data_IF_623780705494
#
_entry.id   IF_623780705494
#
_cell.length_a   1.000
_cell.length_b   1.000
_cell.length_c   1.000
_cell.angle_alpha   90.00
_cell.angle_beta   90.00
_cell.angle_gamma   90.00
#
_symmetry.space_group_name_H-M   'P 1'
#
loop_
_entity.id
_entity.type
_entity.pdbx_description
1 polymer ?
#
# COMPACT_ATOMS: atom_id res chain seq x y z
N UNK A 1 19.05 26.57 0.14
CA UNK A 1 19.91 25.14 -0.02
C UNK A 1 19.46 24.72 -1.44
N UNK A 2 18.85 24.53 -1.97
CA UNK A 2 18.67 24.08 -3.50
C UNK A 2 19.35 25.10 -4.85
N UNK A 3 19.54 26.82 -3.79
CA UNK A 3 20.26 27.31 -5.08
C UNK A 3 21.85 27.16 -4.77
N UNK A 4 22.20 26.33 -4.11
CA UNK A 4 23.57 25.98 -3.84
C UNK A 4 24.30 24.66 -4.18
N UNK A 5 23.16 23.61 -4.49
CA UNK A 5 23.64 22.34 -4.48
C UNK A 5 23.58 22.46 -6.40
N UNK A 6 23.34 23.74 -6.84
CA UNK A 6 22.72 22.97 -8.49
C UNK A 6 22.07 21.75 -8.89
N UNK A 7 20.88 21.81 -10.27
CA UNK A 7 20.43 20.84 -10.53
C UNK A 7 20.86 19.58 -10.81
N UNK A 8 22.28 19.53 -11.25
CA UNK A 8 22.79 18.09 -12.08
C UNK A 8 23.25 17.39 -10.44
N UNK A 9 23.58 17.91 -9.38
CA UNK A 9 23.98 18.05 -7.94
C UNK A 9 22.68 17.08 -7.33
N UNK A 10 21.53 17.70 -7.14
CA UNK A 10 20.58 17.28 -6.73
C UNK A 10 19.94 16.47 -7.49
N UNK A 11 20.16 15.81 -8.85
CA UNK A 11 19.50 14.69 -9.74
C UNK A 11 20.85 13.40 -9.28
N UNK A 12 21.57 13.59 -9.37
CA UNK A 12 22.16 12.57 -8.78
C UNK A 12 21.99 12.17 -7.49
N UNK A 13 22.11 12.78 -6.33
CA UNK A 13 21.85 12.55 -4.79
C UNK A 13 20.39 11.77 -5.01
N UNK A 14 19.41 12.03 -5.79
CA UNK A 14 18.01 11.73 -6.03
C UNK A 14 17.82 10.38 -6.69
N UNK A 15 18.87 10.24 -7.74
CA UNK A 15 18.96 9.01 -8.00
C UNK A 15 19.79 8.11 -7.51
N UNK A 16 21.11 8.54 -6.65
CA UNK A 16 21.64 7.63 -5.35
C UNK A 16 20.85 7.20 -4.30
N UNK A 17 20.04 8.22 -3.87
CA UNK A 17 19.22 7.81 -2.63
C UNK A 17 17.99 6.65 -3.09
N UNK A 18 17.63 6.79 -4.18
CA UNK A 18 16.36 5.75 -5.04
C UNK A 18 17.19 4.13 -5.14
N UNK A 19 18.32 4.67 -5.82
CA UNK A 19 19.14 2.90 -5.83
C UNK A 19 19.60 2.76 -4.71
N UNK A 20 20.06 3.35 -3.56
CA UNK A 20 20.41 2.49 -2.57
C UNK A 20 18.89 2.12 -2.16
N UNK A 21 17.96 3.34 -1.87
CA UNK A 21 16.52 2.31 -1.14
C UNK A 21 15.99 1.47 -1.87
N UNK A 22 16.15 0.93 -2.81
CA UNK A 22 15.54 -0.16 -3.78
C UNK A 22 16.49 -1.58 -3.69
N UNK A 23 17.70 -1.07 -2.73
CA UNK A 23 19.04 -2.19 -2.56
C UNK A 23 18.94 -2.36 -1.29
N UNK A 24 18.19 -2.04 -0.03
CA UNK A 24 18.77 -1.43 1.03
C UNK A 24 18.17 -2.90 2.12
N UNK A 25 17.39 -3.62 1.36
CA UNK A 25 17.36 -5.02 1.91
C UNK A 25 18.10 -6.06 1.06
N UNK A 26 18.99 -6.97 1.29
CA UNK A 26 20.08 -8.17 0.74
C UNK A 26 18.92 -9.20 0.39
N UNK A 27 18.45 -9.21 -0.89
CA UNK A 27 18.00 -10.16 -1.51
C UNK A 27 18.69 -10.53 -2.72
N UNK A 28 19.14 -12.37 -2.95
CA UNK A 28 19.89 -12.69 -3.14
C UNK A 28 19.16 -13.12 -5.11
N UNK A 29 19.31 -12.12 -6.02
CA UNK A 29 19.03 -12.23 -7.68
C UNK A 29 19.78 -12.95 -8.21
N UNK A 30 20.22 -13.71 -7.63
CA UNK A 30 22.20 -14.31 -8.66
C UNK A 30 21.50 -15.34 -9.79
N UNK A 31 20.26 -16.17 -9.18
CA UNK A 31 20.03 -16.82 -9.84
C UNK A 31 19.32 -16.64 -11.39
N UNK A 32 18.48 -15.34 -11.61
CA UNK A 32 18.00 -14.50 -12.01
C UNK A 32 18.47 -13.96 -13.37
N UNK A 33 17.88 -14.23 -14.25
CA UNK A 33 18.58 -12.72 -15.64
C UNK A 33 18.78 -11.49 -15.60
N UNK A 34 19.81 -10.88 -15.48
CA UNK A 34 19.77 -9.29 -15.55
C UNK A 34 18.60 -8.36 -15.51
N UNK A 35 17.66 -8.98 -16.99
CA UNK A 35 17.05 -8.24 -17.05
C UNK A 35 15.44 -8.35 -16.22
N UNK A 36 15.37 -9.68 -15.32
CA UNK A 36 14.94 -10.20 -14.15
C UNK A 36 14.91 -9.04 -13.16
N UNK A 37 16.25 -9.12 -13.09
CA UNK A 37 17.19 -8.66 -11.86
C UNK A 37 16.79 -6.54 -11.06
N UNK A 38 16.77 -6.11 -12.64
CA UNK A 38 16.39 -4.77 -13.37
C UNK A 38 14.87 -4.44 -12.69
N UNK A 39 14.01 -5.59 -13.64
CA UNK A 39 12.30 -5.45 -13.40
C UNK A 39 12.12 -5.44 -11.80
N UNK A 40 12.70 -6.32 -11.31
CA UNK A 40 12.41 -6.11 -10.10
C UNK A 40 12.90 -5.22 -9.12
N UNK A 41 13.68 -4.67 -9.15
CA UNK A 41 14.21 -3.31 -8.61
C UNK A 41 13.52 -2.09 -9.09
N UNK A 42 12.56 -2.02 -10.36
CA UNK A 42 11.89 -1.19 -10.73
C UNK A 42 10.56 -0.87 -10.53
N UNK A 43 10.24 -2.08 -9.83
CA UNK A 43 8.89 -2.33 -9.40
C UNK A 43 8.54 -2.32 -7.99
N UNK A 44 9.91 -2.43 -7.46
CA UNK A 44 9.56 -1.44 -5.79
C UNK A 44 9.82 -0.27 -6.04
N UNK A 45 10.32 0.51 -7.13
CA UNK A 45 10.01 1.91 -7.08
C UNK A 45 8.86 2.43 -7.86
N UNK A 46 8.03 1.34 -8.42
CA UNK A 46 6.67 1.61 -8.91
C UNK A 46 6.09 1.53 -7.86
N UNK A 47 6.23 0.49 -6.59
CA UNK A 47 5.02 0.17 -5.78
C UNK A 47 5.42 1.51 -4.45
N UNK A 48 6.35 1.85 -4.50
CA UNK A 48 6.83 3.11 -3.19
C UNK A 48 5.86 4.11 -3.88
N UNK A 49 6.20 4.19 -5.09
CA UNK A 49 5.34 6.13 -5.65
C UNK A 49 3.70 5.69 -5.93
N UNK A 50 3.13 4.71 -5.01
CA UNK A 50 1.35 4.30 -4.46
C UNK A 50 1.54 4.41 -2.96
N UNK A 51 2.63 4.43 -2.80
CA UNK A 51 2.55 4.45 -0.79
C UNK A 51 2.53 5.99 -0.02
N UNK A 52 1.92 6.54 0.49
CA UNK A 52 2.01 7.94 1.20
C UNK A 52 2.94 7.53 2.89
N UNK A 53 3.08 8.26 3.32
CA UNK A 53 3.92 8.36 4.51
C UNK A 53 3.05 8.08 5.71
N UNK A 54 1.61 7.90 5.74
CA UNK A 54 0.88 7.30 6.38
C UNK A 54 0.28 5.71 6.74
N UNK A 55 0.93 5.23 5.51
CA UNK A 55 0.66 4.29 4.99
C UNK A 55 -0.18 3.85 3.68
N UNK A 56 -0.96 4.24 3.73
CA UNK A 56 -1.84 4.23 2.79
C UNK A 56 -1.39 3.82 1.26
N UNK A 57 -2.05 3.06 0.78
CA UNK A 57 -1.51 2.05 -1.03
C UNK A 57 -2.56 2.43 -1.65
N UNK A 58 -2.54 3.31 -2.63
CA UNK A 58 -3.35 3.91 -3.78
C UNK A 58 -3.37 3.01 -5.09
N UNK A 59 -4.67 2.37 -4.94
CA UNK A 59 -4.75 1.33 -6.80
C UNK A 59 -3.89 2.04 -7.76
N UNK A 60 -3.61 3.39 -7.83
CA UNK A 60 -3.13 4.17 -9.01
C UNK A 60 -2.68 5.31 -8.86
N UNK A 61 -1.96 6.02 -9.54
CA UNK A 61 -1.55 7.61 -9.53
C UNK A 61 -2.03 8.16 -11.01
N UNK A 62 -3.71 8.21 -10.78
CA UNK A 62 -4.18 8.81 -12.26
C UNK A 62 -4.77 9.89 -12.00
N UNK A 63 -4.44 11.07 -11.33
CA UNK A 63 -5.34 12.42 -10.93
C UNK A 63 -5.53 12.86 -12.29
N UNK A 64 -5.00 12.37 -13.34
CA UNK A 64 -5.49 13.02 -14.93
C UNK A 64 -7.01 13.02 -15.34
N UNK A 65 -7.42 11.97 -15.05
CA UNK A 65 -8.64 11.60 -15.00
C UNK A 65 -9.93 12.14 -14.14
N UNK A 66 -9.60 12.83 -12.82
CA UNK A 66 -10.45 13.67 -12.12
C UNK A 66 -10.36 14.95 -12.95
N UNK A 67 -9.98 15.65 -13.93
CA UNK A 67 -10.42 16.67 -14.71
C UNK A 67 -11.30 16.44 -15.52
N UNK A 68 -11.62 15.15 -16.01
CA UNK A 68 -12.74 14.75 -16.80
C UNK A 68 -13.99 14.32 -16.42
N UNK A 69 -14.10 14.17 -15.22
CA UNK A 69 -15.28 14.30 -13.78
C UNK A 69 -15.85 12.89 -14.26
N UNK A 70 -14.63 11.67 -14.20
CA UNK A 70 -14.71 10.48 -13.93
C UNK A 70 -14.25 9.49 -13.10
N UNK A 71 -14.84 8.47 -12.30
CA UNK A 71 -14.24 8.19 -11.03
C UNK A 71 -12.43 7.66 -11.30
N UNK A 72 -11.60 7.54 -10.64
CA UNK A 72 -9.93 7.17 -10.47
C UNK A 72 -9.95 6.55 -9.69
N UNK A 73 -8.61 6.26 -9.79
CA UNK A 73 -7.98 4.46 -8.76
C UNK A 73 -7.19 5.62 -7.78
N UNK A 74 -6.80 6.78 -7.52
CA UNK A 74 -5.95 6.94 -6.41
C UNK A 74 -6.74 7.15 -5.36
N UNK A 75 -7.65 5.81 -5.10
CA UNK A 75 -7.57 5.64 -3.79
C UNK A 75 -7.34 4.21 -3.33
N UNK A 76 -7.33 4.06 -2.29
CA UNK A 76 -7.15 2.92 -1.40
C UNK A 76 -8.32 1.44 -1.21
N UNK A 77 -8.08 0.74 -1.83
CA UNK A 77 -8.62 -0.73 -1.77
C UNK A 77 -8.14 -1.43 -0.69
N UNK A 78 -8.59 -2.33 -0.10
CA UNK A 78 -7.70 -2.78 0.97
C UNK A 78 -6.90 -4.40 0.66
N UNK A 79 -8.02 -4.52 -0.27
CA UNK A 79 -7.35 -5.60 -1.17
C UNK A 79 -5.99 -5.45 -2.25
N UNK A 80 -5.88 -4.28 -2.55
CA UNK A 80 -5.14 -4.09 -3.63
C UNK A 80 -3.75 -3.86 -2.89
N UNK A 81 -3.66 -3.28 -1.44
CA UNK A 81 -2.87 -2.70 -0.58
C UNK A 81 -2.51 -4.19 0.35
N UNK A 82 -3.67 -4.59 0.14
CA UNK A 82 -3.09 -6.23 0.79
C UNK A 82 -1.67 -7.04 0.42
N UNK A 83 -2.21 -6.96 -0.91
CA UNK A 83 -1.43 -7.44 -2.36
C UNK A 83 0.13 -6.76 -2.17
N UNK A 84 -0.18 -5.64 -2.32
CA UNK A 84 1.03 -4.39 -2.46
C UNK A 84 1.88 -5.37 -0.95
N UNK A 85 0.86 -4.74 0.44
CA UNK A 85 2.02 -5.23 1.53
C UNK A 85 2.50 -6.68 1.57
N UNK A 86 1.86 -7.56 0.93
CA UNK A 86 2.29 -8.92 0.86
C UNK A 86 3.87 -8.96 -0.11
N UNK A 87 3.88 -8.20 -1.03
CA UNK A 87 5.08 -7.95 -1.95
C UNK A 87 5.91 -7.30 -1.37
N UNK A 88 5.91 -6.41 -0.38
CA UNK A 88 6.36 -5.16 0.77
C UNK A 88 7.50 -6.56 1.20
N UNK A 89 6.55 -7.36 2.23
CA UNK A 89 7.01 -8.42 2.81
C UNK A 89 7.90 -9.40 2.51
N UNK A 90 7.70 -9.78 1.30
CA UNK A 90 9.04 -10.77 0.36
C UNK A 90 9.96 -10.19 0.17
N UNK A 91 10.43 -8.54 0.06
CA UNK A 91 11.67 -7.76 -0.27
C UNK A 91 11.81 -7.01 0.81
N UNK A 92 11.56 -7.42 1.95
CA UNK A 92 12.05 -7.34 3.54
C UNK A 92 11.63 -6.17 3.68
N UNK A 93 10.83 -5.23 3.17
CA UNK A 93 10.25 -3.81 3.17
C UNK A 93 9.29 -3.53 4.77
N UNK A 94 9.52 -4.12 5.83
CA UNK A 94 9.04 -4.00 6.85
C UNK A 94 8.18 -2.93 7.35
N UNK A 95 8.97 -1.86 7.57
CA UNK A 95 8.34 -0.56 8.03
C UNK A 95 7.14 -0.27 7.02
N UNK A 96 7.35 -0.06 5.56
CA UNK A 96 6.06 -0.26 4.73
C UNK A 96 4.81 -1.01 4.61
N UNK A 97 5.18 -2.15 5.16
CA UNK A 97 3.97 -3.08 5.25
C UNK A 97 3.44 -2.77 6.68
N UNK A 98 4.20 -2.72 7.28
CA UNK A 98 3.59 -2.11 9.12
C UNK A 98 3.00 -0.49 8.85
N UNK A 99 2.90 0.19 8.17
CA UNK A 99 2.68 1.39 8.03
C UNK A 99 1.24 1.28 7.71
N UNK A 100 1.23 0.28 6.48
CA UNK A 100 -0.07 -0.11 5.60
C UNK A 100 -1.17 -0.79 6.25
N UNK A 101 -0.69 -1.34 7.49
CA UNK A 101 -1.32 -2.67 8.67
C UNK A 101 -2.08 -1.26 9.73
N UNK A 102 -0.91 -0.54 10.10
CA UNK A 102 -1.66 0.33 10.69
C UNK A 102 -2.84 1.34 10.14
N UNK A 103 -2.87 1.47 9.30
CA UNK A 103 -3.49 2.23 7.89
C UNK A 103 -5.29 1.41 7.73
N UNK A 104 -4.86 0.40 7.69
CA UNK A 104 -6.06 -0.38 7.85
C UNK A 104 -6.30 -0.93 9.08
N UNK A 105 -5.82 -0.59 10.24
CA UNK A 105 -6.83 -0.10 11.32
C UNK A 105 -6.97 0.91 11.93
N UNK A 106 -7.34 1.71 11.21
CA UNK A 106 -7.71 3.19 11.18
C UNK A 106 -8.77 3.10 10.34
N UNK A 107 -9.58 2.48 9.39
CA UNK A 107 -10.22 1.82 8.61
C UNK A 107 -11.44 1.19 8.91
N UNK A 108 -10.55 0.26 10.03
CA UNK A 108 -11.70 -0.96 9.87
C UNK A 108 -12.75 -0.31 10.69
N UNK A 109 -14.20 -1.13 10.25
CA UNK A 109 -15.16 -0.93 10.69
C UNK A 109 -15.35 -1.08 12.11
N UNK A 110 -16.20 -0.89 13.16
CA UNK A 110 -16.21 -1.73 14.45
C UNK A 110 -16.70 -3.24 14.67
N UNK A 111 -17.40 -3.46 13.25
CA UNK A 111 -18.02 -5.13 13.43
C UNK A 111 -16.39 -6.04 12.61
N UNK A 112 -15.92 -5.32 12.35
CA UNK A 112 -14.51 -5.70 11.85
C UNK A 112 -14.35 -6.50 10.30
N UNK A 113 -14.45 -5.43 9.32
CA UNK A 113 -15.22 -5.34 8.07
C UNK A 113 -14.41 -3.93 7.45
N UNK A 114 -14.27 -3.76 6.03
CA UNK A 114 -13.66 -3.39 5.26
C UNK A 114 -14.89 -2.48 4.55
N UNK A 115 -15.01 -1.15 4.16
CA UNK A 115 -15.61 -0.95 2.95
C UNK A 115 -15.12 -0.41 1.83
N UNK A 116 -16.12 -0.47 0.94
CA UNK A 116 -15.58 -0.45 -0.40
C UNK A 116 -13.92 0.04 -1.13
N UNK A 117 -13.46 0.99 -0.60
CA UNK A 117 -12.88 1.91 -0.92
C UNK A 117 -12.64 2.87 0.33
N UNK A 118 -11.35 3.81 0.13
CA UNK A 118 -11.04 4.92 1.14
C UNK A 118 -9.89 5.76 0.54
N UNK A 119 -10.25 6.90 0.89
CA UNK A 119 -8.99 8.08 0.69
C UNK A 119 -7.45 7.58 1.19
N UNK A 120 -6.67 8.34 1.25
CA UNK A 120 -5.45 8.12 1.71
C UNK A 120 -5.47 8.04 3.09
N UNK A 121 -6.13 9.40 3.33
CA UNK A 121 -6.64 10.07 4.76
C UNK A 121 -7.68 9.06 5.55
N UNK A 122 -8.08 8.17 4.74
CA UNK A 122 -8.74 7.05 5.96
C UNK A 122 -10.25 6.92 5.79
N UNK A 123 -10.45 8.07 5.17
CA UNK A 123 -11.85 8.63 5.05
C UNK A 123 -12.65 7.67 3.96
N UNK A 124 -13.98 7.65 4.23
CA UNK A 124 -14.88 6.79 3.56
C UNK A 124 -14.87 7.22 1.64
N UNK A 125 -14.50 6.56 1.05
CA UNK A 125 -14.70 7.28 -0.32
C UNK A 125 -16.15 6.93 -1.21
N UNK A 126 -16.22 7.77 -2.32
CA UNK A 126 -17.42 7.21 -2.67
C UNK A 126 -17.41 5.99 -3.74
N UNK A 127 -18.56 5.39 -3.34
CA UNK A 127 -18.66 3.72 -4.31
C UNK A 127 -19.50 3.39 -5.37
N UNK A 128 -19.17 2.80 -6.22
CA UNK A 128 -20.09 2.54 -7.26
C UNK A 128 -21.32 1.59 -6.89
N UNK A 129 -20.80 0.60 -6.03
CA UNK A 129 -21.82 -0.23 -5.26
C UNK A 129 -22.74 0.63 -4.23
N UNK A 130 -23.80 0.36 -4.71
CA UNK A 130 -25.25 0.85 -4.02
C UNK A 130 -25.52 0.85 -2.76
N UNK A 131 -25.75 1.91 -1.94
CA UNK A 131 -26.31 2.02 -0.44
C UNK A 131 -27.55 1.10 -0.05
N UNK A 132 -28.52 1.62 -1.16
CA UNK A 132 -29.83 0.74 -0.95
C UNK A 132 -30.19 0.23 -2.25
N UNK A 133 -30.70 -1.16 -2.16
CA UNK A 133 -31.01 -2.12 -3.30
C UNK A 133 -32.81 -2.59 -2.93
N UNK A 134 -33.28 -2.41 -4.31
CA UNK A 134 -34.89 -2.69 -3.41
C UNK A 134 -35.57 -1.92 -2.22
N UNK A 135 -35.20 -1.11 -1.99
CA UNK A 135 -35.53 -0.11 -0.83
C UNK A 135 -34.89 -0.68 0.52
N UNK A 136 -33.99 -1.62 0.47
CA UNK A 136 -33.31 -2.46 1.09
C UNK A 136 -32.02 -1.76 1.42
N UNK A 137 -30.87 -1.32 2.67
CA UNK A 137 -30.02 -0.54 3.32
C UNK A 137 -28.98 -1.75 2.73
N UNK A 138 -28.04 -1.47 1.87
CA UNK A 138 -26.86 -2.13 1.76
C UNK A 138 -25.41 -1.95 2.04
N UNK A 139 -24.21 -2.63 2.59
CA UNK A 139 -22.94 -1.74 2.62
C UNK A 139 -22.55 -2.09 1.23
N UNK A 140 -21.55 -0.98 1.05
CA UNK A 140 -20.94 -1.04 -0.04
C UNK A 140 -19.20 -1.98 0.32
N UNK A 141 -19.40 -3.30 0.59
CA UNK A 141 -18.92 -4.14 0.89
C UNK A 141 -18.10 -5.10 -0.77
N UNK A 142 -16.46 -5.02 -0.49
CA UNK A 142 -16.27 -6.62 -1.57
C UNK A 142 -15.64 -7.49 -0.63
N UNK A 143 -16.22 -8.46 -0.48
CA UNK A 143 -15.77 -9.64 0.67
C UNK A 143 -14.68 -9.95 0.80
N UNK A 144 -13.52 -9.99 -0.30
CA UNK A 144 -12.35 -10.45 -0.41
C UNK A 144 -11.22 -9.43 0.24
N UNK A 145 -11.69 -7.89 0.15
CA UNK A 145 -11.02 -7.34 1.17
C UNK A 145 -10.38 -7.50 2.74
N UNK A 146 -11.52 -7.78 2.95
CA UNK A 146 -11.06 -7.99 4.53
C UNK A 146 -10.15 -8.97 4.85
N UNK A 147 -10.72 -10.67 4.34
CA UNK A 147 -9.98 -11.34 4.63
C UNK A 147 -8.93 -11.92 3.77
N UNK A 148 -8.35 -10.57 2.90
CA UNK A 148 -6.79 -10.52 2.21
C UNK A 148 -6.08 -9.55 2.99
N UNK A 149 -6.58 -8.59 3.87
CA UNK A 149 -5.22 -8.02 4.78
C UNK A 149 -5.46 -8.85 6.20
N UNK A 150 -6.30 -9.85 6.13
CA UNK A 150 -6.10 -10.70 7.21
C UNK A 150 -4.54 -11.55 7.11
N UNK A 151 -4.64 -12.09 5.82
CA UNK A 151 -3.69 -13.07 5.32
C UNK A 151 -2.87 -12.12 5.23
N UNK A 152 -2.67 -10.67 4.39
CA UNK A 152 -1.60 -10.51 4.05
C UNK A 152 -0.63 -10.11 5.63
N UNK A 153 -1.35 -9.30 6.75
CA UNK A 153 -0.94 -9.25 7.72
C UNK A 153 -0.17 -10.98 9.02
N UNK A 154 -0.91 -12.03 8.47
CA UNK A 154 -0.41 -13.01 8.83
C UNK A 154 1.22 -13.59 7.84
N UNK A 155 1.00 -12.93 6.89
CA UNK A 155 2.49 -13.25 6.18
C UNK A 155 3.01 -12.26 6.27
N UNK A 156 3.21 -10.83 7.12
CA UNK A 156 3.77 -10.54 7.60
C UNK A 156 4.48 -10.91 8.98
N UNK A 157 3.73 -11.51 10.05
CA UNK A 157 3.81 -11.69 10.67
C UNK A 157 5.03 -12.99 10.97
N UNK A 158 4.77 -13.79 9.96
CA UNK A 158 5.45 -15.55 9.97
C UNK A 158 6.76 -15.15 9.22
N UNK A 159 6.79 -13.88 8.57
CA UNK A 159 8.11 -13.61 7.77
C UNK A 159 9.05 -12.50 8.92
N UNK A 160 8.65 -11.60 9.66
CA UNK A 160 9.45 -10.88 10.49
C UNK A 160 9.28 -11.12 12.10
N UNK A 161 8.10 -11.91 12.40
CA UNK A 161 7.86 -12.48 14.04
C UNK A 161 7.20 -11.26 14.48
N UNK A 162 7.61 -10.30 14.79
CA UNK A 162 6.71 -9.14 15.52
C UNK A 162 5.75 -8.67 16.15
N UNK A 163 5.88 -9.22 17.40
CA UNK A 163 4.72 -9.41 18.25
C UNK A 163 4.25 -8.13 18.88
N UNK A 164 5.47 -7.56 18.73
CA UNK A 164 5.24 -6.07 19.59
C UNK A 164 4.67 -4.94 18.46
N UNK A 165 4.68 -5.39 17.40
CA UNK A 165 3.85 -4.89 16.13
C UNK A 165 2.46 -4.77 16.47
N UNK A 166 1.93 -6.47 16.46
CA UNK A 166 1.25 -7.26 16.22
C UNK A 166 0.11 -7.00 17.53
N UNK A 167 0.64 -6.84 18.49
CA UNK A 167 -0.30 -6.17 19.84
C UNK A 167 -1.42 -5.28 19.97
N UNK A 168 -1.01 -4.58 19.10
CA UNK A 168 -1.75 -3.30 19.59
C UNK A 168 -2.88 -3.47 18.18
N UNK A 169 -2.84 -4.09 17.18
CA UNK A 169 -3.33 -4.36 16.41
C UNK A 169 -4.11 -5.51 16.40
N UNK A 170 -4.36 -6.31 17.48
CA UNK A 170 -5.26 -7.74 17.79
C UNK A 170 -6.70 -7.38 17.68
N UNK A 171 -6.88 -5.41 18.76
CA UNK A 171 -8.32 -5.75 19.16
C UNK A 171 -8.71 -4.95 17.93
N UNK A 172 -8.40 -4.54 16.97
CA UNK A 172 -9.11 -3.83 15.34
C UNK A 172 -8.88 -5.02 14.12
N UNK A 173 -7.82 -5.45 14.00
CA UNK A 173 -7.75 -6.54 13.27
C UNK A 173 -8.22 -7.95 13.29
N UNK A 174 -8.03 -8.29 14.61
CA UNK A 174 -7.88 -9.71 14.56
C UNK A 174 -8.92 -10.14 15.67
#
# INVERSE_FOLDING_TARGET
RVNESGPDNMLHRTESYWRLWARKEPIDLSPLSAGVGELFYRSQLVLRTQIDNGGAIIAANDSDITQFGGDHYSYCWTRDGALVAYALTLCGQSELSRNYFRYCAECVEPDGYFLHKYTPTGDLASSWHPWMLDGLKILPIQQDETSLVLWALRKHFTTFRDVEFIKPLFNSLI
#
